data_IF_215937196820
#
_entry.id   IF_215937196820
#
_cell.length_a   1.000
_cell.length_b   1.000
_cell.length_c   1.000
_cell.angle_alpha   90.00
_cell.angle_beta   90.00
_cell.angle_gamma   90.00
#
_symmetry.space_group_name_H-M   'P 1'
#
loop_
_entity.id
_entity.type
_entity.pdbx_description
1 polymer ?
#
# COMPACT_ATOMS: atom_id res chain seq x y z
N UNK A 1 -41.66 -34.71 -13.36
CA UNK A 1 -40.56 -33.81 -13.96
C UNK A 1 -40.31 -32.58 -14.52
N UNK A 2 -39.86 -31.80 -13.50
CA UNK A 2 -39.82 -30.35 -13.95
C UNK A 2 -38.59 -29.78 -14.72
N UNK A 3 -38.14 -29.35 -15.76
CA UNK A 3 -36.83 -29.64 -16.59
C UNK A 3 -36.65 -28.21 -15.58
N UNK A 4 -35.72 -28.13 -15.39
CA UNK A 4 -34.93 -26.56 -15.03
C UNK A 4 -34.87 -25.60 -16.06
N UNK A 5 -35.27 -24.46 -15.61
CA UNK A 5 -35.45 -23.39 -16.57
C UNK A 5 -33.72 -22.85 -16.86
N UNK A 6 -33.43 -23.25 -17.20
CA UNK A 6 -31.99 -22.21 -18.31
C UNK A 6 -31.89 -20.87 -17.90
N UNK A 7 -31.57 -20.51 -16.62
CA UNK A 7 -31.70 -18.90 -16.22
C UNK A 7 -31.11 -17.92 -17.99
N UNK A 8 -31.85 -16.80 -18.09
CA UNK A 8 -31.47 -16.59 -19.14
C UNK A 8 -30.01 -16.11 -19.08
N UNK A 9 -29.66 -15.76 -20.06
CA UNK A 9 -28.38 -14.93 -20.10
C UNK A 9 -27.96 -13.86 -19.38
N UNK A 10 -27.11 -14.04 -18.58
CA UNK A 10 -26.82 -12.99 -17.73
C UNK A 10 -25.66 -11.63 -18.52
N UNK A 11 -26.63 -10.48 -18.58
CA UNK A 11 -26.16 -9.48 -19.55
C UNK A 11 -24.68 -9.27 -19.06
N UNK A 12 -24.36 -9.11 -17.97
CA UNK A 12 -22.97 -9.02 -16.96
C UNK A 12 -22.03 -9.90 -17.14
N UNK A 13 -20.71 -9.88 -17.01
CA UNK A 13 -19.62 -10.84 -16.66
C UNK A 13 -19.41 -10.84 -14.96
N UNK A 14 -19.29 -12.02 -14.62
CA UNK A 14 -18.76 -12.58 -13.38
C UNK A 14 -17.73 -11.58 -13.08
N UNK A 15 -16.82 -11.40 -11.32
CA UNK A 15 -16.18 -11.13 -11.58
C UNK A 15 -15.20 -12.40 -10.63
N UNK A 16 -14.05 -12.14 -11.03
CA UNK A 16 -13.06 -13.48 -10.86
C UNK A 16 -11.60 -12.27 -10.03
N UNK A 17 -11.71 -12.62 -8.70
CA UNK A 17 -10.45 -11.95 -7.93
C UNK A 17 -9.37 -12.96 -8.15
N UNK A 18 -8.37 -12.68 -8.36
CA UNK A 18 -6.78 -13.50 -8.39
C UNK A 18 -5.99 -13.01 -7.36
N UNK A 19 -5.17 -13.63 -6.28
CA UNK A 19 -4.21 -12.81 -5.28
C UNK A 19 -3.44 -14.08 -5.01
N UNK A 20 -2.12 -12.87 -5.27
CA UNK A 20 -0.94 -13.69 -4.38
C UNK A 20 -0.84 -13.76 -3.28
N UNK A 21 -1.66 -13.63 -2.43
CA UNK A 21 -1.49 -13.16 -0.87
C UNK A 21 -2.27 -11.87 -0.01
N UNK A 22 -3.73 -12.12 0.88
CA UNK A 22 -4.23 -11.52 1.41
C UNK A 22 -4.06 -11.41 2.73
N UNK A 23 -2.92 -12.26 3.45
CA UNK A 23 -3.01 -12.52 4.53
C UNK A 23 -2.39 -10.87 5.28
N UNK A 24 -3.22 -11.67 6.58
CA UNK A 24 -3.42 -9.88 7.29
C UNK A 24 -1.87 -9.25 7.76
N UNK A 25 -0.58 -10.43 7.97
CA UNK A 25 0.71 -10.04 7.85
C UNK A 25 1.76 -9.96 6.71
N UNK A 26 0.74 -9.35 5.71
CA UNK A 26 1.34 -9.40 3.97
C UNK A 26 1.42 -8.03 4.49
N UNK A 27 1.74 -7.40 5.28
CA UNK A 27 2.05 -5.22 4.67
C UNK A 27 1.57 -4.99 3.91
N UNK A 28 1.66 -3.61 3.00
CA UNK A 28 1.08 -2.68 2.94
C UNK A 28 0.84 -3.52 1.51
N UNK A 29 1.38 -3.97 0.30
CA UNK A 29 0.84 -4.91 -0.64
C UNK A 29 -0.55 -5.48 -0.15
N UNK A 30 -0.32 -6.42 0.81
CA UNK A 30 -1.61 -7.13 1.15
C UNK A 30 -3.05 -6.45 1.63
N UNK A 31 -2.54 -5.19 2.43
CA UNK A 31 -3.50 -4.30 2.45
C UNK A 31 -4.13 -3.07 1.70
N UNK A 32 -3.53 -3.05 0.36
CA UNK A 32 -3.86 -2.86 -0.85
C UNK A 32 -5.13 -3.85 -1.79
N UNK A 33 -4.11 -5.27 -1.51
CA UNK A 33 -4.75 -5.79 -2.14
C UNK A 33 -5.90 -6.50 -1.55
N UNK A 34 -5.86 -6.23 -0.21
CA UNK A 34 -7.57 -6.72 0.50
C UNK A 34 -8.34 -5.21 0.27
N UNK A 35 -8.53 -4.10 0.42
CA UNK A 35 -8.76 -2.64 0.03
C UNK A 35 -9.08 -2.71 -1.68
N UNK A 36 -8.88 -3.71 -2.55
CA UNK A 36 -9.05 -3.99 -3.86
C UNK A 36 -10.06 -4.91 -3.82
N UNK A 37 -10.07 -5.57 -3.44
CA UNK A 37 -10.54 -7.31 -3.90
C UNK A 37 -12.10 -6.72 -2.58
N UNK A 38 -12.25 -6.13 -1.58
CA UNK A 38 -13.18 -5.88 -0.91
C UNK A 38 -14.39 -4.80 -1.58
N UNK A 39 -13.76 -3.71 -2.11
CA UNK A 39 -14.23 -2.75 -3.12
C UNK A 39 -15.03 -3.60 -4.04
N UNK A 40 -14.37 -4.76 -5.09
CA UNK A 40 -14.60 -5.29 -6.19
C UNK A 40 -15.87 -5.96 -5.83
N UNK A 41 -15.75 -6.62 -4.37
CA UNK A 41 -17.10 -7.70 -4.21
C UNK A 41 -18.11 -6.89 -3.74
N UNK A 42 -18.11 -5.96 -2.66
CA UNK A 42 -19.09 -4.88 -2.64
C UNK A 42 -19.47 -4.28 -3.99
N UNK A 43 -19.20 -3.66 -5.04
CA UNK A 43 -19.53 -3.52 -6.34
C UNK A 43 -20.45 -4.33 -6.98
N UNK A 44 -19.84 -5.65 -7.19
CA UNK A 44 -19.91 -6.94 -7.32
C UNK A 44 -21.65 -7.34 -6.98
N UNK A 45 -21.45 -6.91 -5.52
CA UNK A 45 -22.70 -7.13 -4.76
C UNK A 45 -24.21 -6.15 -5.17
N UNK A 46 -23.40 -4.92 -5.53
CA UNK A 46 -24.59 -4.07 -5.29
C UNK A 46 -25.16 -4.22 -7.14
N UNK A 47 -24.63 -5.00 -7.88
CA UNK A 47 -24.63 -5.08 -9.53
C UNK A 47 -25.06 -6.60 -9.56
N UNK A 48 -25.46 -7.31 -8.62
CA UNK A 48 -26.19 -8.43 -8.83
C UNK A 48 -24.98 -9.39 -9.68
N UNK A 49 -23.68 -9.21 -9.38
CA UNK A 49 -22.94 -10.26 -10.44
C UNK A 49 -22.40 -11.08 -9.53
N UNK A 50 -21.73 -12.29 -9.89
CA UNK A 50 -21.13 -13.02 -9.30
C UNK A 50 -19.39 -12.50 -9.33
N UNK A 51 -19.23 -12.84 -7.67
CA UNK A 51 -17.62 -12.30 -7.33
C UNK A 51 -16.99 -13.98 -6.65
N UNK A 52 -16.39 -14.12 -7.06
CA UNK A 52 -15.41 -15.26 -6.66
C UNK A 52 -13.76 -14.61 -6.48
N UNK A 53 -13.30 -15.48 -5.38
CA UNK A 53 -11.78 -15.21 -4.92
C UNK A 53 -11.07 -16.22 -4.87
N UNK A 54 -9.90 -16.44 -5.55
CA UNK A 54 -9.08 -17.26 -6.00
C UNK A 54 -7.53 -16.83 -5.30
N UNK A 55 -7.07 -17.30 -4.29
CA UNK A 55 -5.74 -16.97 -3.43
C UNK A 55 -4.59 -17.78 -2.93
N UNK A 56 -3.43 -16.69 -2.93
CA UNK A 56 -2.58 -17.85 -2.42
C UNK A 56 -2.82 -17.37 -1.02
N UNK A 57 -2.16 -18.21 0.10
CA UNK A 57 -1.98 -17.83 1.45
C UNK A 57 -3.33 -18.73 2.05
N UNK A 58 -4.13 -18.39 3.06
CA UNK A 58 -4.74 -19.07 4.23
C UNK A 58 -5.87 -17.98 4.63
N UNK A 59 -6.12 -16.65 4.67
CA UNK A 59 -6.93 -16.28 5.31
C UNK A 59 -6.87 -14.73 4.57
N UNK A 60 -7.22 -13.87 5.36
CA UNK A 60 -7.46 -12.50 4.89
C UNK A 60 -8.46 -11.85 3.61
N UNK A 61 -9.32 -13.05 2.54
CA UNK A 61 -10.32 -12.26 1.94
C UNK A 61 -11.51 -11.79 2.43
N UNK A 62 -11.86 -10.33 2.04
CA UNK A 62 -12.98 -9.65 2.12
C UNK A 62 -14.20 -10.71 2.04
N UNK A 63 -14.55 -11.83 1.61
CA UNK A 63 -15.43 -13.01 1.16
C UNK A 63 -15.04 -14.20 0.97
N UNK A 64 -16.23 -15.13 0.51
CA UNK A 64 -15.85 -16.16 0.47
C UNK A 64 -14.93 -16.56 -0.23
N UNK A 65 -13.55 -17.05 0.20
CA UNK A 65 -12.56 -17.54 -1.18
C UNK A 65 -11.96 -19.09 -1.29
N UNK A 66 -11.51 -19.13 -2.53
CA UNK A 66 -10.94 -20.63 -2.04
C UNK A 66 -9.10 -20.16 -2.15
N UNK A 67 -8.66 -21.10 -1.58
CA UNK A 67 -6.99 -20.90 -1.01
C UNK A 67 -6.38 -21.98 -1.59
N UNK A 68 -4.70 -21.77 -1.95
CA UNK A 68 -4.61 -22.42 -2.83
C UNK A 68 -3.21 -22.99 -1.86
N UNK A 69 -3.06 -22.05 -0.74
CA UNK A 69 -1.78 -22.13 -0.18
C UNK A 69 -0.44 -21.54 -0.85
N UNK A 70 0.86 -22.25 -0.82
CA UNK A 70 1.83 -21.92 -1.56
C UNK A 70 1.74 -22.11 -3.03
N UNK A 71 0.53 -22.96 -3.78
CA UNK A 71 0.39 -23.91 -4.87
C UNK A 71 0.02 -22.54 -6.00
N UNK A 72 1.07 -22.01 -6.23
CA UNK A 72 1.02 -21.26 -7.55
C UNK A 72 0.73 -22.10 -8.87
N UNK A 73 0.67 -22.86 -9.36
CA UNK A 73 0.00 -23.35 -10.75
C UNK A 73 -1.22 -24.31 -10.07
N UNK A 74 -1.77 -24.19 -8.89
CA UNK A 74 -2.92 -24.53 -8.46
C UNK A 74 -3.54 -23.48 -8.82
N UNK A 75 -3.22 -22.27 -8.39
CA UNK A 75 -4.01 -20.92 -8.79
C UNK A 75 -4.41 -20.40 -10.16
N UNK A 76 -3.04 -20.38 -10.84
CA UNK A 76 -2.95 -20.51 -12.26
C UNK A 76 -3.96 -21.19 -13.35
N UNK A 77 -3.85 -23.09 -12.77
CA UNK A 77 -5.43 -23.70 -13.31
C UNK A 77 -6.76 -22.94 -13.49
N UNK A 78 -6.91 -22.81 -11.90
CA UNK A 78 -8.14 -22.31 -11.69
C UNK A 78 -8.27 -21.14 -11.90
N UNK A 79 -7.45 -20.28 -12.21
CA UNK A 79 -7.92 -18.63 -13.30
C UNK A 79 -7.98 -19.37 -14.76
N UNK A 80 -7.04 -20.39 -15.28
CA UNK A 80 -7.13 -20.77 -16.52
C UNK A 80 -9.09 -21.07 -16.56
N UNK A 81 -9.31 -22.25 -15.76
CA UNK A 81 -10.45 -22.98 -15.79
C UNK A 81 -11.98 -22.14 -15.97
N UNK A 82 -11.80 -20.99 -15.06
CA UNK A 82 -12.87 -20.51 -14.91
C UNK A 82 -13.12 -19.35 -16.63
N UNK A 83 -12.02 -18.74 -16.92
CA UNK A 83 -11.79 -18.02 -18.56
C UNK A 83 -12.39 -19.29 -19.20
N UNK A 84 -12.12 -20.45 -19.19
CA UNK A 84 -12.80 -21.39 -20.50
C UNK A 84 -13.82 -21.99 -19.80
N UNK A 85 -14.62 -21.15 -18.90
CA UNK A 85 -15.61 -21.99 -18.46
C UNK A 85 -17.16 -21.01 -19.43
N UNK A 86 -18.35 -21.42 -19.70
CA UNK A 86 -19.13 -21.29 -20.53
C UNK A 86 -19.88 -19.72 -19.83
N UNK A 87 -19.16 -19.23 -18.85
CA UNK A 87 -19.44 -18.10 -17.95
C UNK A 87 -18.59 -17.22 -18.57
N UNK A 88 -19.08 -15.81 -19.21
CA UNK A 88 -18.23 -14.53 -19.11
C UNK A 88 -18.21 -13.98 -17.94
N UNK A 89 -16.51 -14.03 -17.71
CA UNK A 89 -16.01 -13.71 -16.53
C UNK A 89 -15.54 -11.95 -17.08
N UNK A 90 -14.92 -11.43 -16.06
CA UNK A 90 -13.57 -10.57 -15.80
C UNK A 90 -12.98 -10.97 -14.84
N UNK A 91 -11.54 -10.38 -14.88
CA UNK A 91 -10.23 -10.76 -14.04
C UNK A 91 -10.08 -9.59 -13.09
N UNK A 92 -9.67 -9.32 -12.10
CA UNK A 92 -9.05 -8.59 -11.00
C UNK A 92 -7.71 -9.44 -10.50
N UNK A 93 -6.75 -8.56 -11.24
CA UNK A 93 -5.36 -9.22 -10.40
C UNK A 93 -4.81 -8.35 -8.83
N UNK A 94 -4.81 -8.63 -8.11
CA UNK A 94 -3.71 -7.83 -6.83
C UNK A 94 -2.53 -7.29 -7.04
N UNK A 95 -1.90 -8.41 -8.12
CA UNK A 95 -0.25 -7.89 -7.85
C UNK A 95 0.02 -8.20 -9.81
N UNK A 96 1.17 -8.28 -10.44
CA UNK A 96 1.50 -8.17 -11.88
C UNK A 96 1.78 -9.76 -11.89
N UNK A 97 2.01 -10.17 -11.09
CA UNK A 97 2.64 -11.28 -10.70
C UNK A 97 1.66 -12.47 -10.96
N UNK A 98 0.80 -12.79 -10.73
CA UNK A 98 -0.60 -13.50 -10.83
C UNK A 98 -1.12 -13.75 -12.30
N UNK A 99 -0.91 -11.82 -12.76
CA UNK A 99 -1.43 -11.84 -14.00
C UNK A 99 -0.65 -12.50 -15.39
N UNK A 100 0.67 -13.19 -14.82
CA UNK A 100 1.52 -13.62 -15.81
C UNK A 100 0.78 -14.93 -16.53
N UNK A 101 -0.24 -15.52 -15.66
CA UNK A 101 -1.17 -16.52 -16.68
C UNK A 101 -1.94 -16.22 -17.71
N UNK A 102 -2.06 -14.98 -17.52
CA UNK A 102 -2.69 -13.80 -19.05
C UNK A 102 -1.87 -14.00 -20.42
N UNK A 103 -0.29 -14.35 -20.20
CA UNK A 103 0.71 -13.84 -21.37
C UNK A 103 0.28 -15.42 -22.30
N UNK A 104 0.10 -16.75 -21.51
CA UNK A 104 0.05 -17.74 -22.44
C UNK A 104 -1.29 -17.84 -22.82
N UNK A 105 -2.13 -17.19 -22.57
CA UNK A 105 -3.82 -17.16 -23.72
C UNK A 105 -3.78 -16.65 -24.66
N UNK A 106 -4.09 -17.19 -26.01
CA UNK A 106 -4.25 -16.66 -27.22
C UNK A 106 -5.72 -15.48 -27.00
N UNK A 107 -5.74 -14.62 -27.70
CA UNK A 107 -6.96 -13.66 -27.87
C UNK A 107 -8.23 -13.56 -27.22
N UNK A 108 -8.54 -14.27 -28.20
CA UNK A 108 -10.44 -15.11 -28.31
C UNK A 108 -10.18 -15.36 -26.60
N UNK A 109 -9.16 -16.50 -25.65
CA UNK A 109 -9.63 -17.08 -25.10
C UNK A 109 -9.10 -16.57 -23.67
N UNK A 110 -8.61 -15.18 -23.85
CA UNK A 110 -8.48 -14.10 -22.83
C UNK A 110 -9.36 -13.14 -22.52
N UNK A 111 -9.92 -13.38 -21.09
CA UNK A 111 -11.29 -12.78 -20.25
C UNK A 111 -10.68 -11.00 -20.22
N UNK A 112 -11.02 -10.09 -20.36
CA UNK A 112 -11.15 -8.83 -19.95
C UNK A 112 -10.13 -8.85 -18.00
N UNK A 113 -9.44 -7.98 -18.35
CA UNK A 113 -8.52 -8.01 -16.70
C UNK A 113 -7.91 -6.96 -16.24
N UNK A 114 -7.73 -6.48 -14.68
CA UNK A 114 -7.13 -4.77 -14.48
C UNK A 114 -5.76 -6.21 -13.58
N UNK A 115 -4.88 -5.42 -13.70
CA UNK A 115 -3.77 -5.19 -13.22
C UNK A 115 -3.06 -4.06 -12.32
N UNK A 116 -3.25 -4.19 -10.94
CA UNK A 116 -2.49 -2.70 -10.45
C UNK A 116 -1.44 -2.57 -10.13
N UNK A 117 -0.67 -1.66 -10.10
CA UNK A 117 1.16 -1.38 -10.58
C UNK A 117 1.23 -0.58 -8.76
N UNK A 118 2.09 -1.36 -8.26
CA UNK A 118 2.80 -0.99 -6.86
C UNK A 118 3.81 -0.33 -6.81
N UNK A 119 4.89 -0.25 -7.89
CA UNK A 119 6.26 0.97 -7.82
C UNK A 119 7.69 -0.30 -8.49
N UNK A 120 7.79 -0.64 -7.71
CA UNK A 120 9.32 -1.56 -7.63
C UNK A 120 9.15 -2.22 -8.63
N UNK A 121 8.29 -3.47 -8.75
CA UNK A 121 7.90 -4.18 -9.94
C UNK A 121 8.10 -3.87 -11.41
N UNK A 122 7.88 -2.72 -11.64
CA UNK A 122 7.85 -1.85 -12.93
C UNK A 122 9.15 -0.94 -13.16
N UNK A 123 9.32 -0.59 -12.13
CA UNK A 123 10.56 0.12 -12.20
C UNK A 123 11.89 -0.48 -13.01
N UNK A 124 11.82 -1.60 -13.24
CA UNK A 124 13.05 -1.92 -13.76
C UNK A 124 12.31 -3.32 -15.11
N UNK A 125 13.25 -3.49 -15.89
CA UNK A 125 12.90 -4.44 -17.25
C UNK A 125 12.37 -5.44 -16.67
N UNK A 126 10.60 -5.75 -17.20
CA UNK A 126 10.21 -6.93 -17.20
C UNK A 126 10.19 -8.18 -17.98
N UNK A 127 10.30 -9.19 -17.64
CA UNK A 127 10.48 -10.50 -18.39
C UNK A 127 9.37 -10.73 -18.87
N UNK A 128 9.20 -11.24 -20.35
CA UNK A 128 8.29 -11.23 -21.54
C UNK A 128 7.21 -11.86 -20.68
N UNK A 129 6.69 -12.65 -19.96
CA UNK A 129 5.53 -12.82 -19.52
C UNK A 129 4.72 -11.98 -18.59
N UNK A 130 5.71 -10.73 -17.72
CA UNK A 130 4.81 -10.26 -17.52
C UNK A 130 4.29 -8.81 -18.25
N UNK A 131 5.71 -8.42 -18.98
CA UNK A 131 5.07 -7.65 -19.76
C UNK A 131 4.10 -8.27 -20.78
N UNK A 132 3.73 -9.15 -21.59
CA UNK A 132 2.94 -9.17 -22.45
C UNK A 132 1.48 -9.22 -21.32
N UNK A 133 1.45 -9.63 -19.76
CA UNK A 133 0.38 -9.49 -19.47
C UNK A 133 -0.28 -8.34 -19.35
N UNK A 134 0.97 -7.32 -19.38
CA UNK A 134 0.40 -5.47 -18.96
C UNK A 134 0.08 -5.12 -20.03
N UNK A 135 0.70 -5.15 -21.22
CA UNK A 135 0.08 -5.18 -23.01
C UNK A 135 -1.37 -5.57 -23.14
N UNK A 136 -1.62 -6.30 -22.46
CA UNK A 136 -3.16 -6.66 -22.76
C UNK A 136 -4.08 -6.63 -21.53
N UNK A 137 -3.66 -6.01 -20.59
CA UNK A 137 -4.63 -5.80 -19.36
C UNK A 137 -5.33 -4.74 -19.67
N UNK A 138 -6.94 -4.77 -20.09
CA UNK A 138 -7.64 -4.24 -20.43
C UNK A 138 -7.88 -2.54 -19.46
N UNK A 139 -7.36 -3.05 -18.02
CA UNK A 139 -6.87 -2.26 -17.16
C UNK A 139 -5.57 -2.24 -16.67
N UNK A 140 -5.02 -0.84 -16.67
CA UNK A 140 -3.74 -0.74 -15.80
C UNK A 140 -4.07 0.00 -14.87
N UNK A 141 -3.44 0.62 -13.64
CA UNK A 141 -3.86 0.74 -12.83
C UNK A 141 -2.79 0.58 -11.36
N UNK A 142 -2.30 2.15 -11.47
CA UNK A 142 -0.84 3.00 -11.35
C UNK A 142 -1.72 3.55 -9.52
N UNK A 143 -1.13 3.20 -8.47
CA UNK A 143 -1.18 3.40 -7.47
C UNK A 143 -0.80 5.00 -7.15
N UNK A 144 0.19 5.61 -7.82
CA UNK A 144 0.29 6.83 -7.99
C UNK A 144 0.97 7.32 -9.30
N UNK A 145 1.21 8.87 -9.68
CA UNK A 145 1.71 9.35 -11.17
C UNK A 145 3.16 8.88 -11.25
N UNK A 146 3.70 8.93 -9.96
CA UNK A 146 5.32 8.52 -9.63
C UNK A 146 5.47 7.44 -10.13
N UNK A 147 4.77 6.55 -9.77
CA UNK A 147 5.02 5.02 -10.38
C UNK A 147 5.10 4.85 -11.92
N UNK A 148 4.14 5.49 -12.76
CA UNK A 148 4.08 5.89 -13.81
C UNK A 148 4.83 6.11 -14.29
N UNK A 149 5.88 7.22 -13.95
CA UNK A 149 6.53 8.33 -14.60
C UNK A 149 7.98 7.14 -14.03
N UNK A 150 8.29 7.15 -13.28
CA UNK A 150 9.63 6.23 -12.97
C UNK A 150 9.58 4.67 -13.73
N UNK A 151 8.34 3.97 -13.87
CA UNK A 151 8.24 3.15 -14.91
C UNK A 151 8.39 3.11 -16.12
N UNK A 152 8.63 4.28 -16.81
CA UNK A 152 8.10 4.65 -18.38
C UNK A 152 9.28 4.30 -19.05
N UNK A 153 10.75 4.60 -18.71
CA UNK A 153 12.01 3.91 -19.21
C UNK A 153 11.61 2.23 -19.58
N UNK A 154 10.97 1.77 -18.50
CA UNK A 154 10.97 0.16 -18.86
C UNK A 154 9.81 -0.38 -18.99
N UNK A 155 9.05 0.35 -19.14
CA UNK A 155 7.26 -0.30 -19.41
C UNK A 155 6.73 1.08 -20.36
N UNK A 156 7.05 1.76 -21.22
CA UNK A 156 5.96 2.18 -22.22
C UNK A 156 4.72 2.29 -22.50
N UNK A 157 3.97 0.82 -22.17
CA UNK A 157 3.04 0.40 -22.23
C UNK A 157 1.77 1.23 -21.17
N UNK A 158 2.63 1.47 -19.88
CA UNK A 158 2.29 2.63 -19.06
C UNK A 158 1.34 3.60 -19.61
N UNK A 159 1.82 4.32 -20.67
CA UNK A 159 1.12 5.55 -20.96
C UNK A 159 -0.72 5.18 -21.11
N UNK A 160 -1.13 5.98 -20.56
CA UNK A 160 -2.69 6.02 -20.61
C UNK A 160 -3.06 4.81 -19.46
N UNK A 161 -2.24 4.50 -18.08
CA UNK A 161 -2.51 3.58 -17.32
C UNK A 161 -3.41 4.72 -16.28
N UNK A 162 -4.33 4.07 -15.67
CA UNK A 162 -5.16 4.54 -14.87
C UNK A 162 -4.65 4.86 -13.38
N UNK A 163 -4.60 6.42 -12.79
CA UNK A 163 -4.00 6.45 -11.41
C UNK A 163 -5.19 6.45 -10.17
N UNK A 164 -4.67 6.10 -9.39
CA UNK A 164 -5.72 5.25 -8.43
C UNK A 164 -5.10 5.74 -7.18
N UNK A 165 -5.21 6.23 -6.45
CA UNK A 165 -4.39 6.64 -5.11
C UNK A 165 -4.74 5.61 -4.08
N UNK A 166 -4.29 4.78 -3.47
CA UNK A 166 -4.71 4.13 -1.98
C UNK A 166 -5.41 4.68 -1.32
N UNK A 167 -6.07 3.74 -0.26
CA UNK A 167 -7.43 4.87 0.74
C UNK A 167 -6.58 3.95 1.90
N UNK A 168 -6.91 4.79 2.83
CA UNK A 168 -7.02 4.57 4.51
C UNK A 168 -8.56 4.27 4.91
N UNK A 169 -9.02 2.97 6.09
CA UNK A 169 -10.23 2.97 6.29
C UNK A 169 -10.17 3.98 7.47
N UNK A 170 -11.17 4.54 7.93
CA UNK A 170 -11.31 5.13 9.38
C UNK A 170 -12.17 3.96 10.10
N UNK A 171 -10.85 3.07 10.51
CA UNK A 171 -11.41 1.61 11.77
C UNK A 171 -10.93 2.23 12.84
N UNK A 172 -11.33 1.24 14.09
CA UNK A 172 -10.45 1.03 15.22
C UNK A 172 -9.54 -0.04 15.24
N UNK A 173 -8.75 0.35 15.72
CA UNK A 173 -6.99 -0.50 15.73
C UNK A 173 -7.53 -1.97 16.34
N UNK A 174 -6.76 -2.85 15.46
CA UNK A 174 -7.21 -3.91 15.87
C UNK A 174 -6.39 -4.71 17.40
N UNK A 175 -6.09 -5.38 17.93
CA UNK A 175 -5.42 -5.79 19.46
C UNK A 175 -5.41 -4.94 20.39
N UNK A 176 -4.75 -5.40 21.31
CA UNK A 176 -4.33 -4.82 22.74
C UNK A 176 -3.30 -3.84 22.82
N UNK A 177 -3.26 -2.45 23.15
CA UNK A 177 -2.37 -1.71 23.72
C UNK A 177 -1.24 -2.33 24.78
N UNK A 178 0.19 -2.47 24.10
CA UNK A 178 1.13 -2.47 25.45
C UNK A 178 1.21 -1.36 25.92
N UNK A 179 0.64 -0.89 26.72
CA UNK A 179 0.70 -0.46 28.02
C UNK A 179 2.00 -0.01 28.15
N UNK A 180 2.74 -0.90 28.44
CA UNK A 180 4.27 -0.75 29.45
C UNK A 180 5.01 -0.30 28.39
N UNK A 181 5.12 -0.41 27.09
CA UNK A 181 6.39 0.18 26.04
C UNK A 181 5.80 1.57 25.72
N UNK A 182 4.04 1.77 25.78
CA UNK A 182 3.63 3.27 25.52
C UNK A 182 3.59 3.80 26.72
N UNK A 183 4.13 3.39 27.75
CA UNK A 183 4.26 4.60 28.98
C UNK A 183 5.90 4.69 29.17
N UNK A 184 6.89 3.61 28.81
CA UNK A 184 8.27 3.94 28.77
C UNK A 184 8.73 4.99 27.68
N UNK A 185 7.63 4.44 26.94
CA UNK A 185 8.21 5.94 25.68
C UNK A 185 7.69 7.04 25.56
N UNK A 186 6.94 7.38 26.77
CA UNK A 186 5.82 8.86 26.82
C UNK A 186 5.51 9.56 25.83
N UNK A 187 5.74 10.56 25.24
CA UNK A 187 5.11 11.55 24.06
C UNK A 187 6.11 12.35 23.61
N UNK A 188 5.74 13.02 22.27
CA UNK A 188 6.99 14.13 22.21
C UNK A 188 8.41 13.04 20.90
N UNK A 189 8.46 12.04 20.40
CA UNK A 189 9.24 11.44 19.81
C UNK A 189 8.96 11.39 18.21
N UNK A 190 9.77 11.55 17.48
CA UNK A 190 9.86 11.20 16.14
C UNK A 190 9.67 9.44 16.36
N UNK A 191 8.49 9.24 15.03
CA UNK A 191 8.25 8.25 14.24
C UNK A 191 8.92 7.54 13.10
N UNK A 192 9.22 6.46 13.12
CA UNK A 192 9.53 5.99 11.88
C UNK A 192 8.78 4.20 11.69
N UNK A 193 8.00 3.87 10.61
CA UNK A 193 7.59 2.82 10.88
C UNK A 193 7.87 2.22 9.51
N UNK A 194 8.29 0.90 9.67
CA UNK A 194 8.23 0.20 8.22
C UNK A 194 9.71 -1.15 8.81
N UNK A 195 9.40 -2.06 7.29
CA UNK A 195 10.31 -3.18 7.74
C UNK A 195 12.00 -2.97 7.51
N UNK A 196 12.62 -3.39 8.38
CA UNK A 196 13.65 -3.22 8.83
C UNK A 196 14.95 -4.35 7.79
N UNK A 197 14.50 -4.44 6.24
CA UNK A 197 15.05 -5.50 5.96
C UNK A 197 16.67 -4.51 4.54
N UNK A 198 17.23 -5.78 4.76
CA UNK A 198 18.48 -5.33 3.85
C UNK A 198 18.34 -4.60 2.48
N UNK A 199 17.14 -5.38 1.99
CA UNK A 199 16.76 -4.71 0.60
C UNK A 199 16.10 -3.41 0.69
N UNK A 200 15.74 -3.15 1.84
CA UNK A 200 14.56 -1.94 1.89
C UNK A 200 15.51 -0.47 2.42
N UNK A 201 16.72 -0.26 2.30
CA UNK A 201 17.81 0.79 2.50
C UNK A 201 17.01 1.76 2.16
N UNK A 202 16.32 2.22 1.57
CA UNK A 202 15.80 2.81 0.48
C UNK A 202 14.96 3.90 1.51
N UNK A 203 14.50 3.18 3.05
CA UNK A 203 13.17 3.59 3.57
C UNK A 203 14.04 4.82 4.55
N UNK A 204 15.18 5.17 4.84
CA UNK A 204 16.00 6.09 5.11
C UNK A 204 16.31 5.77 6.87
N UNK A 205 15.96 4.89 7.02
CA UNK A 205 16.48 4.72 8.75
C UNK A 205 17.91 5.38 9.02
N UNK A 206 18.90 5.12 8.15
CA UNK A 206 20.66 5.51 8.49
C UNK A 206 20.19 6.64 7.86
N UNK A 207 19.95 7.46 7.17
CA UNK A 207 20.05 8.64 7.19
C UNK A 207 19.36 9.21 8.11
N UNK A 208 17.82 8.88 8.73
CA UNK A 208 17.53 9.60 10.08
C UNK A 208 18.61 9.27 11.39
N UNK A 209 19.13 7.97 11.48
CA UNK A 209 19.93 8.47 12.41
C UNK A 209 21.56 8.82 12.29
N UNK A 210 21.35 9.27 11.26
CA UNK A 210 22.87 10.31 10.70
C UNK A 210 22.65 11.51 11.39
N UNK A 211 21.33 11.68 10.81
CA UNK A 211 20.66 13.26 11.13
C UNK A 211 20.44 13.64 12.65
N UNK A 212 20.32 12.85 13.24
CA UNK A 212 19.72 12.54 15.11
C UNK A 212 20.74 13.32 15.68
N UNK A 213 22.28 13.08 15.94
CA UNK A 213 23.15 14.06 16.35
C UNK A 213 23.23 15.31 16.50
N UNK A 214 22.44 15.67 15.32
CA UNK A 214 22.50 17.09 15.06
C UNK A 214 21.12 17.99 15.45
N UNK A 215 20.19 16.92 16.20
CA UNK A 215 18.93 17.51 16.72
C UNK A 215 19.17 17.03 18.21
N UNK A 216 19.33 17.94 18.92
CA UNK A 216 19.84 17.43 20.46
C UNK A 216 18.05 17.53 20.98
N UNK A 217 18.06 16.67 21.90
CA UNK A 217 17.10 15.93 23.05
C UNK A 217 16.42 15.23 22.19
N UNK A 218 16.34 15.37 20.70
CA UNK A 218 15.58 14.19 19.95
C UNK A 218 15.57 12.84 20.06
N UNK A 219 14.28 12.09 20.46
CA UNK A 219 14.08 11.19 20.94
C UNK A 219 13.83 10.28 18.92
N UNK A 220 13.91 9.31 18.93
CA UNK A 220 13.53 8.34 18.10
C UNK A 220 12.69 6.85 18.15
N UNK A 221 11.50 6.81 17.77
CA UNK A 221 10.44 5.13 17.90
C UNK A 221 11.29 4.42 16.42
N UNK A 222 11.66 3.76 16.55
CA UNK A 222 11.77 2.67 14.83
C UNK A 222 10.39 1.55 15.24
N UNK A 223 9.78 1.24 14.94
CA UNK A 223 8.95 0.11 14.54
C UNK A 223 8.71 -0.36 13.46
N UNK A 224 8.88 -1.67 13.66
CA UNK A 224 9.07 -2.65 12.37
C UNK A 224 10.19 -3.60 13.02
N UNK A 225 10.33 -4.67 12.18
CA UNK A 225 11.09 -5.50 12.14
C UNK A 225 11.80 -5.87 11.14
N UNK A 226 13.05 -6.69 10.89
CA UNK A 226 13.58 -7.52 9.98
C UNK A 226 15.09 -7.25 10.48
N UNK A 227 15.96 -8.41 9.01
CA UNK A 227 17.28 -8.79 9.09
C UNK A 227 17.96 -7.92 9.39
N UNK A 228 17.99 -6.38 9.11
CA UNK A 228 18.69 -5.40 8.77
C UNK A 228 18.88 -4.99 10.51
N UNK A 229 17.67 -4.99 11.23
CA UNK A 229 17.79 -4.20 12.16
C UNK A 229 18.65 -4.12 13.82
N UNK A 230 19.52 -5.35 13.47
CA UNK A 230 20.94 -5.16 14.44
C UNK A 230 21.97 -4.71 13.84
N UNK A 231 22.16 -3.88 12.35
CA UNK A 231 22.89 -3.29 11.90
C UNK A 231 22.62 -2.00 12.19
N UNK A 232 21.46 -1.57 12.15
CA UNK A 232 20.97 -0.27 12.47
C UNK A 232 20.81 -0.19 13.96
N UNK A 233 20.74 -1.01 14.97
CA UNK A 233 21.04 -1.23 16.64
C UNK A 233 22.55 -0.70 16.79
N UNK A 234 23.44 -1.40 15.98
CA UNK A 234 24.81 -1.06 16.42
C UNK A 234 24.54 0.36 15.77
N UNK A 235 24.62 1.12 14.30
CA UNK A 235 24.98 2.04 13.60
C UNK A 235 24.42 3.45 14.82
N UNK A 236 23.48 3.30 15.46
CA UNK A 236 22.63 3.85 16.43
C UNK A 236 23.32 3.98 17.74
N UNK A 237 24.23 2.79 18.35
CA UNK A 237 25.17 2.83 19.39
C UNK A 237 26.47 3.25 18.90
N UNK A 238 26.90 3.51 17.62
CA UNK A 238 28.25 3.91 17.21
C UNK A 238 28.27 5.63 17.24
N UNK A 239 26.95 6.40 17.22
CA UNK A 239 26.49 7.49 16.82
C UNK A 239 26.01 7.77 18.13
N UNK A 240 26.65 7.44 19.59
CA UNK A 240 26.33 7.64 20.71
C UNK A 240 24.73 7.79 20.92
N UNK A 241 23.66 7.18 20.20
CA UNK A 241 22.28 7.58 20.18
C UNK A 241 22.04 6.58 21.36
N UNK A 242 22.50 6.31 22.19
CA UNK A 242 21.23 5.18 23.26
C UNK A 242 20.78 6.20 23.96
N UNK A 243 19.75 5.30 24.50
CA UNK A 243 18.32 5.94 25.07
C UNK A 243 17.96 7.27 24.37
N UNK A 244 18.38 7.88 23.38
CA UNK A 244 17.44 8.13 22.42
C UNK A 244 16.84 7.77 20.70
N UNK A 245 17.09 6.16 20.97
CA UNK A 245 16.92 5.70 19.95
C UNK A 245 15.85 4.45 20.57
N UNK A 246 14.59 4.06 20.25
CA UNK A 246 13.69 3.26 20.41
C UNK A 246 13.52 1.88 19.71
N UNK A 247 13.70 0.90 19.52
CA UNK A 247 13.45 -0.17 18.43
C UNK A 247 12.43 -1.53 18.83
N UNK A 248 11.26 -1.10 18.43
CA UNK A 248 9.98 -1.49 19.73
C UNK A 248 9.87 -3.19 18.83
N UNK A 249 10.10 -3.39 17.61
CA UNK A 249 10.32 -4.73 16.70
C UNK A 249 8.58 -4.52 16.19
N UNK A 250 8.01 -5.42 16.11
CA UNK A 250 6.65 -5.88 15.45
C UNK A 250 5.90 -5.25 16.55
N UNK A 251 4.44 -4.35 16.35
CA UNK A 251 3.64 -4.46 17.48
C UNK A 251 2.10 -4.18 17.06
N UNK A 252 1.23 -4.40 17.94
CA UNK A 252 -0.05 -4.40 17.52
C UNK A 252 -0.52 -3.51 16.63
N UNK A 253 -1.71 -3.27 15.76
CA UNK A 253 -2.67 -1.82 15.45
C UNK A 253 -3.19 -0.90 16.45
N UNK A 254 -3.30 -1.78 17.51
CA UNK A 254 -3.19 -0.46 18.89
C UNK A 254 -2.63 0.13 19.31
N UNK A 255 -1.32 -0.17 19.55
CA UNK A 255 0.19 0.04 19.86
C UNK A 255 0.39 0.91 18.71
N UNK A 256 0.41 0.75 17.52
CA UNK A 256 0.80 0.99 16.51
C UNK A 256 0.24 2.59 16.25
N UNK A 257 -0.87 2.71 16.48
CA UNK A 257 -2.20 3.41 16.59
C UNK A 257 -1.67 4.58 17.69
N UNK A 258 -1.46 4.02 19.13
CA UNK A 258 -0.67 4.73 19.99
C UNK A 258 0.56 5.87 20.14
N UNK A 259 1.15 4.95 19.21
CA UNK A 259 2.55 5.42 18.95
C UNK A 259 2.30 6.77 17.77
N UNK A 260 1.58 6.20 17.27
CA UNK A 260 1.24 7.39 15.91
C UNK A 260 0.86 8.88 16.96
N UNK A 261 -0.40 8.42 17.87
CA UNK A 261 -0.68 9.35 18.48
C UNK A 261 0.16 10.38 19.59
N UNK A 262 0.81 9.83 20.28
CA UNK A 262 2.00 9.98 20.92
C UNK A 262 3.25 10.99 20.31
N UNK A 263 3.81 10.21 19.28
CA UNK A 263 4.96 10.73 18.30
C UNK A 263 4.31 12.58 18.11
N UNK A 264 5.78 13.27 17.61
CA UNK A 264 5.27 14.33 17.37
C UNK A 264 5.13 14.25 15.75
N UNK A 265 5.83 13.43 15.13
CA UNK A 265 5.87 13.44 13.79
C UNK A 265 6.34 12.24 12.96
N UNK A 266 5.64 11.68 12.07
CA UNK A 266 5.90 10.48 10.76
C UNK A 266 7.29 11.43 10.75
N UNK A 267 8.44 10.42 10.39
CA UNK A 267 9.74 10.84 9.74
C UNK A 267 10.04 9.53 9.08
N UNK A 268 10.06 9.36 7.56
CA UNK A 268 10.30 8.33 6.98
C UNK A 268 10.75 9.31 5.38
N UNK A 269 12.20 9.59 5.22
CA UNK A 269 12.89 9.86 3.72
C UNK A 269 12.81 8.83 3.02
N UNK A 270 11.73 8.25 2.08
CA UNK A 270 11.89 7.49 1.96
C UNK A 270 12.02 7.44 0.08
N UNK A 271 13.07 7.04 -0.70
CA UNK A 271 13.27 7.39 -1.91
C UNK A 271 12.42 6.03 -2.69
N UNK A 272 12.22 5.02 -2.00
CA UNK A 272 11.61 3.63 -2.42
C UNK A 272 10.52 3.07 -2.69
N UNK A 273 9.23 4.21 -2.26
CA UNK A 273 8.16 4.07 -1.83
C UNK A 273 7.38 4.24 -3.42
N UNK A 274 6.32 3.35 -3.67
CA UNK A 274 5.24 3.27 -4.76
C UNK A 274 3.99 4.59 -4.24
N UNK A 275 3.86 4.44 -2.73
CA UNK A 275 2.75 5.58 -2.27
C UNK A 275 3.32 5.87 -1.24
N UNK A 276 3.22 5.04 -0.14
CA UNK A 276 3.46 5.36 1.35
C UNK A 276 2.50 5.31 2.23
N UNK A 277 1.64 4.26 2.44
CA UNK A 277 0.48 4.12 3.58
C UNK A 277 0.67 4.39 4.65
N UNK A 278 2.36 4.76 5.54
CA UNK A 278 2.21 5.25 6.31
C UNK A 278 1.68 6.66 6.61
N UNK A 279 2.18 7.29 5.33
CA UNK A 279 1.67 9.10 6.01
C UNK A 279 0.51 8.50 5.87
N UNK A 280 -0.69 7.87 5.43
CA UNK A 280 -1.84 7.94 5.54
C UNK A 280 -1.96 7.86 7.15
N UNK A 281 -1.93 7.04 7.88
CA UNK A 281 -2.16 6.46 9.06
C UNK A 281 -1.38 7.50 10.01
N UNK A 282 -0.20 8.30 9.52
CA UNK A 282 0.35 9.76 10.00
C UNK A 282 -1.08 10.58 10.07
N UNK A 283 -1.68 10.97 9.23
CA UNK A 283 -2.03 11.56 8.43
C UNK A 283 -3.73 11.49 9.12
N UNK A 284 -4.26 9.97 9.39
CA UNK A 284 -5.33 9.69 10.14
C UNK A 284 -5.32 10.36 11.41
N UNK A 285 -3.99 9.65 12.08
CA UNK A 285 -3.72 10.07 13.53
C UNK A 285 -3.50 11.87 14.17
N UNK A 286 -3.72 12.24 12.94
CA UNK A 286 -3.08 13.96 12.60
C UNK A 286 -1.76 14.77 13.35
N UNK A 287 -0.90 13.86 12.73
CA UNK A 287 0.35 14.03 12.49
C UNK A 287 0.63 14.17 11.18
N UNK A 288 2.08 15.40 11.29
CA UNK A 288 2.56 15.90 10.17
C UNK A 288 3.60 14.69 9.29
N UNK A 289 3.97 14.69 8.43
CA UNK A 289 4.66 13.85 7.73
C UNK A 289 5.88 15.16 7.31
N UNK A 290 7.11 14.25 7.68
CA UNK A 290 8.31 14.38 6.97
C UNK A 290 8.66 13.16 6.19
N UNK A 291 8.96 13.50 4.59
CA UNK A 291 8.88 12.48 3.36
C UNK A 291 10.24 13.06 2.78
N UNK A 292 10.76 12.47 1.83
CA UNK A 292 11.77 12.37 0.91
C UNK A 292 11.01 13.34 -0.19
N UNK A 293 11.93 14.09 -0.65
CA UNK A 293 11.49 15.34 -2.01
C UNK A 293 11.60 13.85 -3.04
N UNK A 294 11.32 14.03 -4.31
CA UNK A 294 11.52 12.95 -6.07
C UNK A 294 11.09 11.15 -5.63
N UNK A 295 9.90 11.59 -4.47
CA UNK A 295 9.33 9.84 -4.31
C UNK A 295 7.75 10.53 -4.37
N UNK A 296 7.31 9.28 -4.52
CA UNK A 296 5.52 9.08 -4.54
C UNK A 296 5.17 9.58 -3.44
N UNK A 297 5.84 10.09 -2.41
CA UNK A 297 5.22 10.63 -1.09
C UNK A 297 4.70 12.47 -1.83
N UNK A 298 5.42 13.03 -2.67
CA UNK A 298 4.70 13.99 -3.03
C UNK A 298 3.06 13.95 -3.35
N UNK A 299 3.02 13.17 -3.94
CA UNK A 299 1.03 13.10 -4.27
C UNK A 299 0.51 13.04 -2.63
N UNK A 300 1.37 12.65 -1.65
CA UNK A 300 0.58 12.16 -0.12
C UNK A 300 0.69 13.77 0.33
N UNK A 301 1.90 14.26 0.81
CA UNK A 301 2.41 15.01 1.96
C UNK A 301 2.60 16.46 1.00
N UNK A 302 1.54 16.92 1.28
CA UNK A 302 1.58 18.77 0.87
C UNK A 302 2.88 19.36 1.66
N UNK A 303 4.07 19.85 1.15
CA UNK A 303 4.75 20.41 1.65
C UNK A 303 4.49 21.99 2.04
N UNK A 304 5.25 21.75 3.39
CA UNK A 304 4.74 23.39 4.03
C UNK A 304 3.36 23.40 5.13
N UNK A 305 2.52 22.20 4.39
CA UNK A 305 0.70 22.57 4.62
C UNK A 305 0.40 21.49 5.60
N UNK A 306 1.14 19.93 5.14
CA UNK A 306 0.68 18.86 5.80
C UNK A 306 2.09 18.32 6.35
N UNK A 307 3.24 18.54 6.57
CA UNK A 307 4.47 17.84 6.74
C UNK A 307 5.37 18.74 5.73
N UNK A 308 6.64 18.05 5.78
CA UNK A 308 7.32 18.80 5.05
C UNK A 308 8.44 17.77 3.86
N UNK A 309 8.66 18.15 2.87
CA UNK A 309 9.48 17.31 1.68
C UNK A 309 10.73 17.87 1.98
N UNK A 310 11.78 16.71 2.05
CA UNK A 310 13.67 17.36 2.15
C UNK A 310 14.06 16.36 1.22
N UNK A 311 15.26 17.05 0.83
CA UNK A 311 16.28 16.18 0.54
C UNK A 311 16.86 15.09 1.78
N UNK A 312 16.91 13.57 1.33
CA UNK A 312 17.07 12.76 2.19
C UNK A 312 18.33 13.03 2.38
N UNK A 313 19.38 13.25 1.25
CA UNK A 313 20.60 13.09 1.68
C UNK A 313 21.07 14.29 2.29
N UNK A 314 20.68 15.32 2.19
CA UNK A 314 21.19 16.61 3.11
C UNK A 314 20.31 16.49 4.56
N UNK A 315 21.67 16.26 5.21
CA UNK A 315 21.42 16.66 6.77
C UNK A 315 21.10 17.19 7.75
N UNK A 316 21.33 17.83 7.16
CA UNK A 316 21.57 19.48 7.78
C UNK A 316 19.54 20.13 7.47
N UNK A 317 19.35 19.55 5.61
CA UNK A 317 17.89 20.16 5.82
C UNK A 317 17.04 19.34 6.43
N UNK A 318 17.36 17.89 6.79
CA UNK A 318 16.28 16.96 7.71
C UNK A 318 16.69 17.89 9.00
N UNK A 319 17.46 17.72 9.80
CA UNK A 319 18.01 18.32 11.47
C UNK A 319 16.94 19.14 11.42
N UNK A 320 17.00 20.35 10.20
CA UNK A 320 16.46 21.91 10.55
C UNK A 320 14.62 21.54 10.90
N UNK A 321 14.33 20.76 9.84
CA UNK A 321 13.09 20.32 10.01
C UNK A 321 12.73 19.71 10.61
N UNK A 322 13.31 18.82 11.50
CA UNK A 322 12.85 17.82 12.70
C UNK A 322 13.15 18.98 13.89
N UNK A 323 13.61 19.68 13.95
CA UNK A 323 14.30 20.51 15.05
C UNK A 323 13.33 21.60 15.10
N UNK A 324 12.44 22.40 13.88
CA UNK A 324 11.34 22.84 13.66
C UNK A 324 10.35 22.58 14.41
N UNK A 325 9.80 21.11 13.82
CA UNK A 325 8.87 20.47 14.48
C UNK A 325 8.46 20.23 15.73
N UNK A 326 9.95 19.70 16.64
CA UNK A 326 10.01 19.67 17.81
C UNK A 326 9.92 21.09 19.19
N UNK A 327 10.28 21.91 18.36
CA UNK A 327 10.69 22.97 18.85
C UNK A 327 8.75 23.77 19.06
N UNK A 328 8.12 23.61 17.82
CA UNK A 328 7.04 24.20 17.99
C UNK A 328 5.79 23.33 17.92
N UNK A 329 4.68 22.70 18.81
CA UNK A 329 4.12 21.89 18.94
C UNK A 329 2.67 22.38 18.37
N UNK A 330 2.62 23.33 18.28
CA UNK A 330 1.59 24.10 17.52
C UNK A 330 1.73 23.91 15.85
N UNK A 331 2.84 24.02 15.73
CA UNK A 331 3.13 23.85 13.69
C UNK A 331 2.85 22.29 13.94
N UNK A 332 3.21 21.19 14.42
CA UNK A 332 3.20 20.10 14.36
C UNK A 332 1.26 19.59 14.36
N UNK A 333 0.73 20.21 15.32
CA UNK A 333 -0.92 20.13 15.75
C UNK A 333 -1.50 20.47 14.63
N UNK A 334 -1.10 22.26 14.23
CA UNK A 334 -1.66 22.41 12.47
C UNK A 334 -1.18 21.75 11.39
N UNK A 335 -0.67 21.43 10.96
CA UNK A 335 0.26 20.73 9.95
C UNK A 335 -0.56 18.95 10.54
N UNK A 336 -0.67 18.62 11.13
CA UNK A 336 -1.31 17.10 11.69
C UNK A 336 -2.51 17.41 11.83
N UNK A 337 -3.61 18.42 11.83
CA UNK A 337 -5.15 19.02 11.45
C UNK A 337 -5.39 18.65 9.97
N UNK A 338 -4.41 19.53 9.38
CA UNK A 338 -4.08 19.92 8.05
C UNK A 338 -4.11 18.45 7.22
N UNK A 339 -3.42 17.68 7.61
CA UNK A 339 -2.85 16.31 7.16
C UNK A 339 -4.32 15.20 7.20
N UNK A 340 -4.98 15.36 8.84
CA UNK A 340 -6.00 14.67 8.82
C UNK A 340 -6.87 15.14 8.04
N UNK A 341 -7.62 16.47 7.81
CA UNK A 341 -8.49 16.94 6.76
C UNK A 341 -7.88 16.71 4.91
N UNK A 342 -7.30 16.39 4.86
CA UNK A 342 -6.53 16.09 3.19
C UNK A 342 -6.71 14.25 3.12
N UNK A 343 -6.37 13.38 4.22
CA UNK A 343 -6.65 12.39 4.35
C UNK A 343 -7.76 11.70 4.01
N UNK A 344 -9.00 12.76 4.71
CA UNK A 344 -10.39 12.33 4.49
C UNK A 344 -10.91 12.86 3.15
N UNK A 345 -10.43 13.68 2.90
CA UNK A 345 -11.03 14.67 1.29
C UNK A 345 -10.57 13.46 0.12
N UNK A 346 -8.89 13.24 0.74
CA UNK A 346 -8.47 12.84 -0.88
C UNK A 346 -8.24 10.66 -1.05
N UNK A 347 -7.87 10.56 0.17
CA UNK A 347 -7.55 9.05 0.56
C UNK A 347 -8.37 8.38 1.33
N UNK A 348 -10.08 8.91 1.67
CA UNK A 348 -10.99 7.86 2.34
C UNK A 348 -11.11 6.86 1.04
N UNK A 349 -11.87 5.74 1.63
CA UNK A 349 -12.56 4.52 1.21
C UNK A 349 -13.22 4.82 -0.08
N UNK A 350 -14.45 6.09 -0.03
CA UNK A 350 -15.36 6.61 -0.90
C UNK A 350 -14.35 7.18 -2.29
N UNK A 351 -13.42 7.52 -1.67
CA UNK A 351 -12.63 8.13 -2.52
C UNK A 351 -11.99 7.40 -3.33
N UNK A 352 -11.98 6.08 -3.12
CA UNK A 352 -10.86 4.83 -3.82
C UNK A 352 -12.41 4.04 -4.67
N UNK A 353 -13.44 3.73 -3.90
CA UNK A 353 -14.00 2.83 -4.29
C UNK A 353 -14.93 4.06 -5.61
N UNK A 354 -15.23 5.44 -5.52
CA UNK A 354 -15.94 6.04 -6.67
C UNK A 354 -14.63 6.15 -7.46
N UNK A 355 -13.44 6.01 -7.77
CA UNK A 355 -12.01 5.80 -8.77
C UNK A 355 -11.97 5.10 -9.00
N UNK A 356 -12.29 3.43 -8.50
CA UNK A 356 -12.64 2.28 -8.83
C UNK A 356 -13.71 1.72 -10.11
N UNK A 357 -14.46 2.24 -9.18
CA UNK A 357 -15.91 1.76 -9.92
C UNK A 357 -16.48 1.73 -11.20
N UNK A 358 -15.74 3.55 -12.01
CA UNK A 358 -15.99 3.14 -13.64
C UNK A 358 -15.25 2.27 -14.14
N UNK A 359 -14.16 1.69 -13.77
CA UNK A 359 -12.67 0.75 -14.10
C UNK A 359 -13.59 -0.72 -13.95
N UNK A 360 -14.05 -1.00 -12.96
CA UNK A 360 -14.85 -2.43 -12.84
C UNK A 360 -16.10 -2.43 -13.59
N UNK A 361 -16.86 -1.40 -13.46
CA UNK A 361 -18.21 -0.90 -15.03
C UNK A 361 -17.80 -1.20 -16.20
N UNK A 362 -16.94 -0.69 -16.27
CA UNK A 362 -16.06 -0.97 -17.73
C UNK A 362 -15.61 -2.68 -18.04
N UNK A 363 -14.84 -3.19 -16.96
CA UNK A 363 -13.90 -4.10 -16.68
C UNK A 363 -15.63 -5.59 -17.49
N UNK A 364 -16.74 -5.02 -16.44
CA UNK A 364 -17.72 -6.05 -16.09
C UNK A 364 -18.82 -6.10 -17.15
N UNK A 365 -18.70 -4.89 -17.46
CA UNK A 365 -19.74 -4.23 -19.22
C UNK A 365 -21.42 -4.01 -18.40
N UNK A 366 -20.96 -3.57 -17.26
CA UNK A 366 -22.70 -2.95 -16.75
C UNK A 366 -22.40 -1.29 -17.00
N UNK A 367 -23.03 -0.97 -18.11
CA UNK A 367 -23.37 0.19 -18.53
C UNK A 367 -24.29 0.99 -16.66
N UNK A 368 -23.87 2.39 -16.39
CA UNK A 368 -24.25 3.16 -15.55
C UNK A 368 -25.97 4.05 -16.71
#
# INVERSE_FOLDING_TARGET
>A
MSVPKLAAPRKHRDLVFVSAGLDLDGGGRALAGRLLARTCCELAREWEVGCEILALGRSGAPAPARYFGADQRGLALAAWRRQLSARRISLVFDLIGPARVQAWLPGPLRAPYLVPLYGIEVWRPLGWERRRALVHATVRLAISRYTVERARPFCPELNGAHVLPLALEERSPEGAVDLELVSHLGTGFLLIVGRMASGEQYKGHDQLLETLPRVPGARLVVTGDGDDRRRLQGRASDLGLRGRVTFTGFVSEATLAELYRRSTALVMPSLGEGFGLVYLEAMRAGKPCVAARDSAAEEVVADGATGFLVDRDDPEELAAVLGRLLASPDLARRMGEAGRRRWREQFSLERFQGGLRPLIENLVGVRG
#
